data_IF_721040835407
#
_entry.id   IF_721040835407
#
_cell.length_a   1.000
_cell.length_b   1.000
_cell.length_c   1.000
_cell.angle_alpha   90.00
_cell.angle_beta   90.00
_cell.angle_gamma   90.00
#
_symmetry.space_group_name_H-M   'P 1'
#
loop_
_entity.id
_entity.type
_entity.pdbx_description
1 polymer ?
#
# COMPACT_ATOMS: atom_id res chain seq x y z
N UNK A 1 2.33 -10.39 2.15
CA UNK A 1 2.20 -11.12 3.18
C UNK A 1 3.48 -12.34 3.41
N UNK A 2 3.45 -13.37 4.29
CA UNK A 2 4.49 -14.08 5.36
C UNK A 2 4.02 -15.11 5.86
N UNK A 3 4.41 -16.74 5.78
CA UNK A 3 3.83 -17.36 6.61
C UNK A 3 4.89 -17.59 7.90
N UNK A 4 4.88 -17.26 9.04
CA UNK A 4 6.12 -17.19 9.71
C UNK A 4 6.75 -18.41 9.78
N UNK A 5 5.57 -19.42 9.76
CA UNK A 5 6.39 -20.92 10.28
C UNK A 5 7.25 -21.61 9.27
N UNK A 6 7.10 -21.14 7.73
CA UNK A 6 7.58 -21.36 6.63
C UNK A 6 8.67 -20.33 6.08
N UNK A 7 8.29 -19.31 6.14
CA UNK A 7 8.92 -17.82 5.45
C UNK A 7 8.39 -17.95 4.26
N UNK A 8 7.71 -18.47 3.75
CA UNK A 8 6.69 -18.02 2.44
C UNK A 8 6.36 -16.79 2.55
N UNK A 9 6.31 -16.46 1.35
CA UNK A 9 5.88 -14.74 0.95
C UNK A 9 5.23 -14.79 -0.60
N UNK A 10 4.16 -13.86 -0.50
CA UNK A 10 3.32 -13.09 -1.11
C UNK A 10 3.11 -11.79 -1.36
N UNK A 11 3.86 -10.77 -2.10
CA UNK A 11 3.62 -9.73 -2.45
C UNK A 11 2.65 -9.11 -3.79
N UNK A 12 1.85 -8.25 -3.69
CA UNK A 12 1.31 -7.63 -4.44
C UNK A 12 1.27 -6.25 -4.47
N UNK A 13 0.57 -5.61 -5.72
CA UNK A 13 0.88 -4.08 -5.70
C UNK A 13 -0.81 -3.85 -6.09
N UNK A 14 -1.21 -3.21 -5.08
CA UNK A 14 -2.37 -2.20 -6.07
C UNK A 14 -2.01 -1.19 -6.91
N UNK A 15 -2.43 -1.51 -8.38
CA UNK A 15 -2.66 -0.72 -9.38
C UNK A 15 -2.51 1.04 -8.99
N UNK A 16 -1.50 1.80 -9.09
CA UNK A 16 -1.77 2.99 -9.32
C UNK A 16 -3.21 4.07 -9.39
N UNK A 17 -3.35 3.47 -10.96
CA UNK A 17 -4.88 3.65 -11.27
C UNK A 17 -6.02 4.07 -10.77
N UNK A 18 -6.12 2.81 -9.52
CA UNK A 18 -7.05 2.75 -9.01
C UNK A 18 -7.17 4.01 -7.40
N UNK A 19 -5.72 4.83 -7.72
CA UNK A 19 -5.83 5.65 -7.07
C UNK A 19 -6.02 7.50 -7.43
N UNK A 20 -6.52 6.89 -8.74
CA UNK A 20 -6.79 8.70 -9.37
C UNK A 20 -8.09 8.51 -9.60
N UNK A 21 -8.87 10.06 -9.48
CA UNK A 21 -9.83 10.58 -9.49
C UNK A 21 -11.23 9.65 -9.23
N UNK A 22 -11.29 9.01 -9.83
CA UNK A 22 -12.82 8.55 -10.00
C UNK A 22 -12.48 6.79 -9.07
N UNK A 23 -11.46 6.52 -9.63
CA UNK A 23 -11.09 5.49 -8.86
C UNK A 23 -11.24 5.40 -7.48
N UNK A 24 -10.48 6.37 -7.05
CA UNK A 24 -10.61 6.65 -5.91
C UNK A 24 -11.76 7.07 -4.99
N UNK A 25 -12.75 7.65 -5.35
CA UNK A 25 -14.07 8.27 -5.32
C UNK A 25 -14.85 7.15 -5.13
N UNK A 26 -14.72 5.43 -5.49
CA UNK A 26 -14.99 4.86 -5.80
C UNK A 26 -14.79 3.98 -4.63
N UNK A 27 -13.41 4.25 -4.38
CA UNK A 27 -12.63 3.44 -3.71
C UNK A 27 -12.12 1.82 -3.86
N UNK A 28 -12.30 1.72 -5.09
CA UNK A 28 -12.10 0.29 -5.72
C UNK A 28 -10.57 -0.06 -5.52
N UNK A 29 -9.74 0.53 -4.73
CA UNK A 29 -7.93 0.06 -4.15
C UNK A 29 -8.43 -0.54 -3.06
N UNK A 30 -9.65 -0.33 -2.31
CA UNK A 30 -10.49 -1.39 -0.93
C UNK A 30 -10.38 -2.45 -1.37
N UNK A 31 -11.58 -2.98 -2.80
CA UNK A 31 -12.06 -4.25 -3.36
C UNK A 31 -10.55 -4.87 -3.77
N UNK A 32 -9.87 -4.18 -4.74
CA UNK A 32 -8.15 -4.73 -5.04
C UNK A 32 -7.58 -5.08 -3.68
N UNK A 33 -7.17 -4.18 -2.69
CA UNK A 33 -6.35 -4.92 -1.79
C UNK A 33 -7.22 -6.47 -1.20
N UNK A 34 -8.25 -6.78 -1.09
CA UNK A 34 -9.27 -7.97 -0.63
C UNK A 34 -8.56 -8.91 -1.94
N UNK A 35 -8.89 -8.75 -3.47
CA UNK A 35 -8.75 -9.61 -4.24
C UNK A 35 -7.20 -10.36 -4.49
N UNK A 36 -5.90 -8.77 -3.78
CA UNK A 36 -4.75 -9.42 -4.18
C UNK A 36 -4.23 -10.08 -2.62
N UNK A 37 -5.22 -9.88 -1.48
CA UNK A 37 -4.83 -10.87 -0.24
C UNK A 37 -5.28 -12.36 -0.08
N UNK A 38 -6.83 -12.52 -1.22
CA UNK A 38 -7.17 -13.93 -1.71
C UNK A 38 -6.25 -14.27 -2.18
N UNK A 39 -5.84 -13.84 -3.54
CA UNK A 39 -4.96 -14.67 -4.12
C UNK A 39 -3.68 -14.91 -3.49
N UNK A 40 -3.12 -14.15 -2.40
CA UNK A 40 -1.89 -14.56 -1.44
C UNK A 40 -2.36 -15.81 -0.39
N UNK A 41 -3.71 -15.85 0.12
CA UNK A 41 -3.87 -17.13 0.85
C UNK A 41 -3.98 -18.04 0.31
N UNK A 42 -4.42 -18.07 -1.41
CA UNK A 42 -4.47 -19.65 -1.87
C UNK A 42 -3.05 -19.67 -2.16
N UNK A 43 -1.88 -18.90 -2.67
CA UNK A 43 -0.69 -19.30 -3.02
C UNK A 43 -0.08 -19.78 -1.65
N UNK A 44 -0.18 -19.35 -0.78
CA UNK A 44 0.40 -19.51 0.66
C UNK A 44 -0.32 -20.67 1.40
N UNK A 45 -1.31 -21.35 0.80
CA UNK A 45 -2.45 -22.20 1.33
C UNK A 45 -3.03 -21.83 2.71
N UNK A 46 -3.28 -20.75 3.08
CA UNK A 46 -3.58 -20.38 4.18
C UNK A 46 -5.08 -21.02 4.64
N UNK A 47 -5.28 -21.98 5.59
CA UNK A 47 -6.50 -22.37 6.23
C UNK A 47 -7.03 -21.34 6.94
N UNK A 48 -8.75 -21.59 7.00
CA UNK A 48 -9.32 -21.10 8.12
C UNK A 48 -9.09 -21.09 9.47
N UNK A 49 -8.60 -21.92 9.92
CA UNK A 49 -7.98 -22.01 11.38
C UNK A 49 -7.26 -21.83 11.75
N UNK A 50 -6.12 -21.18 11.19
CA UNK A 50 -4.96 -20.51 11.36
C UNK A 50 -5.41 -18.64 11.77
N UNK A 51 -4.65 -18.30 12.39
CA UNK A 51 -5.27 -16.94 12.84
C UNK A 51 -4.18 -15.77 12.07
N UNK A 52 -4.81 -15.16 11.24
CA UNK A 52 -4.21 -14.00 10.08
C UNK A 52 -4.14 -12.62 10.46
N UNK A 53 -3.18 -12.27 10.89
CA UNK A 53 -2.72 -10.96 11.39
C UNK A 53 -2.62 -9.69 10.04
N UNK A 54 -3.47 -8.66 10.48
CA UNK A 54 -3.76 -7.60 9.36
C UNK A 54 -3.47 -6.76 9.71
N UNK A 55 -2.63 -6.02 9.14
CA UNK A 55 -1.72 -4.57 9.47
C UNK A 55 -3.40 -3.50 9.56
N UNK A 56 -3.20 -2.89 10.54
CA UNK A 56 -4.78 -1.62 11.27
C UNK A 56 -4.93 -0.57 9.90
N UNK A 57 -4.01 -0.39 9.12
CA UNK A 57 -4.30 0.54 8.01
C UNK A 57 -5.64 0.22 7.48
N UNK A 58 -6.11 1.89 6.94
CA UNK A 58 -7.34 2.29 6.42
C UNK A 58 -7.32 1.26 5.07
N UNK A 59 -6.35 1.47 3.94
CA UNK A 59 -6.58 0.77 2.53
C UNK A 59 -6.43 -1.06 2.84
N UNK A 60 -6.90 -1.38 4.27
CA UNK A 60 -6.71 -3.11 4.95
C UNK A 60 -7.96 -3.29 5.50
N UNK A 61 -9.14 -2.40 5.13
CA UNK A 61 -10.08 -2.09 6.40
C UNK A 61 -11.20 -3.05 5.77
N UNK A 62 -11.48 -3.24 4.55
CA UNK A 62 -12.26 -3.57 3.68
C UNK A 62 -11.38 -5.57 3.38
N UNK A 63 -10.41 -5.58 3.33
CA UNK A 63 -9.51 -7.17 3.85
C UNK A 63 -10.10 -7.48 5.31
N UNK A 64 -9.87 -6.83 5.99
CA UNK A 64 -10.00 -7.13 7.46
C UNK A 64 -11.78 -7.86 7.76
N UNK A 65 -13.24 -7.02 6.72
CA UNK A 65 -14.23 -7.24 6.99
C UNK A 65 -14.43 -9.02 6.07
N UNK A 66 -14.17 -8.54 5.11
CA UNK A 66 -14.22 -9.58 3.44
C UNK A 66 -13.55 -10.98 4.35
N UNK A 67 -12.33 -10.74 4.57
CA UNK A 67 -12.07 -12.59 5.24
C UNK A 67 -12.81 -12.92 6.78
N UNK A 68 -13.22 -12.12 7.11
CA UNK A 68 -14.52 -12.18 8.60
C UNK A 68 -15.68 -13.13 8.13
N UNK A 69 -16.49 -12.43 6.25
CA UNK A 69 -17.32 -12.70 6.44
C UNK A 69 -16.84 -14.51 5.75
N UNK A 70 -15.89 -14.58 4.98
CA UNK A 70 -15.06 -15.37 4.50
C UNK A 70 -15.01 -16.80 5.44
N UNK A 71 -14.93 -16.56 6.79
CA UNK A 71 -15.10 -17.59 8.16
C UNK A 71 -13.82 -17.83 8.19
N UNK A 72 -12.41 -16.51 7.81
CA UNK A 72 -11.07 -16.71 8.08
C UNK A 72 -11.41 -16.26 9.80
N UNK A 73 -10.14 -16.43 10.50
CA UNK A 73 -9.53 -16.07 12.08
C UNK A 73 -8.87 -14.75 11.48
N UNK A 74 -9.56 -13.70 11.78
CA UNK A 74 -8.44 -12.35 11.66
C UNK A 74 -8.50 -11.62 12.94
N UNK A 75 -7.35 -10.77 12.98
CA UNK A 75 -6.83 -10.10 14.25
C UNK A 75 -6.16 -8.69 13.87
N UNK A 76 -6.75 -7.65 13.79
CA UNK A 76 -6.22 -6.23 13.64
C UNK A 76 -5.07 -5.97 14.53
N UNK A 77 -3.70 -5.79 13.92
CA UNK A 77 -2.51 -5.73 14.92
C UNK A 77 -1.65 -4.78 13.97
N UNK A 78 -0.88 -4.40 15.30
CA UNK A 78 0.66 -3.63 14.63
C UNK A 78 1.33 -4.94 13.78
N UNK A 79 1.84 -4.63 12.59
CA UNK A 79 2.96 -5.21 11.76
C UNK A 79 4.02 -4.90 12.00
N UNK A 80 4.95 -5.52 12.47
CA UNK A 80 6.97 -5.07 13.42
C UNK A 80 7.72 -6.33 12.32
N UNK A 81 8.70 -5.80 12.63
CA UNK A 81 10.14 -7.21 11.80
C UNK A 81 10.02 -7.47 10.59
N UNK A 82 10.14 -8.54 10.54
CA UNK A 82 10.51 -9.28 8.76
C UNK A 82 9.05 -8.79 7.81
N UNK A 83 7.86 -9.23 8.51
CA UNK A 83 6.69 -8.85 7.31
C UNK A 83 6.64 -7.46 7.17
N UNK A 84 6.81 -6.69 8.08
CA UNK A 84 7.05 -4.85 7.63
C UNK A 84 8.28 -4.58 6.73
N UNK A 85 9.57 -5.21 6.84
CA UNK A 85 10.39 -5.21 6.13
C UNK A 85 10.37 -5.65 4.59
N UNK A 86 9.85 -6.37 4.75
CA UNK A 86 9.57 -6.96 3.00
C UNK A 86 8.38 -6.28 2.37
N UNK A 87 7.24 -5.55 3.35
CA UNK A 87 6.10 -4.36 2.35
C UNK A 87 7.55 -3.26 1.89
N UNK A 88 8.14 -2.84 3.04
CA UNK A 88 8.67 -1.44 2.94
C UNK A 88 10.25 -1.84 1.88
N UNK A 89 10.41 -2.67 1.16
CA UNK A 89 11.50 -3.30 0.14
C UNK A 89 10.66 -2.71 -0.72
N UNK A 90 9.53 -3.94 -0.81
CA UNK A 90 8.92 -3.60 -2.15
C UNK A 90 8.37 -2.38 -2.27
N UNK A 91 7.32 -1.37 -1.60
CA UNK A 91 8.07 -0.10 -1.99
C UNK A 91 8.48 0.58 -2.23
N UNK A 92 9.71 0.88 -1.76
CA UNK A 92 10.56 1.17 -2.45
C UNK A 92 11.53 1.23 -3.25
N UNK A 93 11.00 -0.04 -3.90
CA UNK A 93 11.26 -0.76 -5.20
C UNK A 93 10.45 -0.38 -6.00
N UNK A 94 9.19 0.08 -5.66
CA UNK A 94 7.94 0.58 -6.56
C UNK A 94 8.46 1.79 -6.97
N UNK A 95 8.72 2.94 -6.12
CA UNK A 95 9.60 3.74 -5.97
C UNK A 95 10.06 4.40 -6.93
N UNK A 96 11.00 3.24 -6.62
CA UNK A 96 12.43 3.53 -7.66
C UNK A 96 12.51 3.38 -9.08
N UNK A 97 11.33 2.13 -9.15
CA UNK A 97 10.53 2.26 -10.49
C UNK A 97 9.45 3.09 -11.29
N UNK A 98 9.32 4.43 -10.41
CA UNK A 98 8.65 5.86 -11.04
C UNK A 98 9.85 6.82 -10.93
N UNK A 99 11.09 6.73 -10.92
CA UNK A 99 12.30 7.20 -10.92
C UNK A 99 12.48 8.27 -9.82
N UNK A 100 11.87 7.63 -8.42
CA UNK A 100 12.45 8.30 -7.47
C UNK A 100 13.48 7.53 -7.06
N UNK A 101 14.82 8.76 -6.20
CA UNK A 101 16.07 8.27 -6.39
C UNK A 101 16.49 7.42 -5.02
N UNK A 102 17.40 6.14 -4.98
CA UNK A 102 17.07 5.49 -4.18
C UNK A 102 17.80 6.06 -2.75
N UNK A 103 18.90 7.10 -2.75
CA UNK A 103 19.47 7.79 -2.43
C UNK A 103 18.49 8.26 -1.17
N UNK A 104 16.81 8.91 -2.13
CA UNK A 104 16.74 9.53 -0.80
C UNK A 104 15.15 8.51 -0.12
N UNK A 105 15.70 7.33 -0.40
CA UNK A 105 14.57 6.27 -0.13
C UNK A 105 15.12 5.65 0.90
N UNK A 106 15.17 5.72 2.28
CA UNK A 106 15.30 4.86 3.38
C UNK A 106 14.37 4.22 3.86
N UNK A 107 14.74 3.01 4.71
CA UNK A 107 13.61 2.25 5.44
C UNK A 107 12.86 2.80 6.82
N UNK A 108 14.04 3.48 7.33
CA UNK A 108 13.90 4.25 8.25
C UNK A 108 12.97 6.16 8.70
N UNK A 109 12.47 6.36 7.02
CA UNK A 109 12.17 7.86 6.48
C UNK A 109 11.15 8.31 7.09
N UNK A 110 9.95 7.52 7.44
CA UNK A 110 8.54 7.50 8.27
C UNK A 110 8.04 8.95 7.35
N UNK A 111 7.54 9.57 8.34
CA UNK A 111 7.21 10.77 7.85
C UNK A 111 7.95 12.17 6.82
N UNK A 112 9.48 12.25 7.19
CA UNK A 112 10.18 12.53 6.45
C UNK A 112 9.84 12.17 4.76
N UNK A 113 9.98 10.62 4.43
CA UNK A 113 9.53 10.01 3.14
C UNK A 113 8.49 10.78 2.51
N UNK A 114 7.53 10.90 3.30
CA UNK A 114 6.37 11.58 2.20
C UNK A 114 6.74 13.00 2.33
N UNK A 115 7.43 14.00 2.75
CA UNK A 115 8.11 15.42 2.47
C UNK A 115 8.83 15.39 1.45
N UNK A 116 9.67 14.23 1.32
CA UNK A 116 10.46 13.88 0.09
C UNK A 116 9.74 13.54 -1.14
N UNK A 117 8.95 12.68 -1.17
CA UNK A 117 8.15 12.28 -2.27
C UNK A 117 7.30 13.48 -2.28
N UNK A 118 6.71 13.95 -2.19
CA UNK A 118 5.81 15.27 -2.24
C UNK A 118 7.06 16.43 -3.34
N UNK A 119 8.45 17.08 -2.65
CA UNK A 119 9.40 17.31 -3.19
C UNK A 119 9.57 16.66 -4.57
N UNK A 120 9.75 15.69 -4.70
CA UNK A 120 10.23 15.13 -5.98
C UNK A 120 8.71 15.02 -6.75
N UNK A 121 8.03 15.58 -6.61
CA UNK A 121 6.65 15.56 -6.80
C UNK A 121 6.52 17.20 -7.74
N UNK A 122 6.75 18.00 -6.95
CA UNK A 122 6.76 19.23 -7.09
C UNK A 122 8.24 19.65 -8.01
N UNK A 123 9.04 19.18 -8.30
CA UNK A 123 10.29 18.97 -9.07
C UNK A 123 9.80 19.08 -10.51
N UNK A 124 8.74 18.05 -10.69
CA UNK A 124 8.10 18.31 -12.34
C UNK A 124 6.74 18.09 -12.25
N UNK A 125 5.79 18.86 -11.81
CA UNK A 125 4.44 18.64 -11.31
C UNK A 125 3.60 17.96 -12.11
N UNK A 126 3.68 18.94 -13.51
CA UNK A 126 3.29 18.46 -14.96
C UNK A 126 3.36 16.87 -15.08
N UNK A 127 4.47 15.73 -15.19
CA UNK A 127 4.53 14.82 -15.72
C UNK A 127 4.45 14.07 -14.29
N UNK A 128 4.88 14.14 -12.92
CA UNK A 128 5.19 13.56 -11.60
C UNK A 128 3.68 13.45 -10.88
N UNK A 129 2.70 14.58 -11.21
CA UNK A 129 1.45 13.93 -10.38
C UNK A 129 0.72 12.78 -10.77
N UNK A 130 0.36 12.42 -11.66
CA UNK A 130 -0.08 11.21 -12.04
C UNK A 130 0.59 10.04 -11.43
N UNK A 131 1.67 9.90 -10.81
CA UNK A 131 1.91 8.92 -9.16
C UNK A 131 1.41 9.07 -8.26
N UNK A 132 0.98 9.92 -8.10
CA UNK A 132 0.18 10.45 -6.60
C UNK A 132 -1.35 10.02 -6.82
N UNK A 133 -1.98 9.98 -5.46
CA UNK A 133 -3.20 10.08 -5.21
C UNK A 133 -4.28 11.32 -5.87
N UNK A 134 -4.28 11.53 -7.30
CA UNK A 134 -4.67 12.45 -7.55
C UNK A 134 -6.37 12.67 -6.94
N UNK A 135 -7.43 11.84 -6.82
CA UNK A 135 -8.47 11.66 -5.70
C UNK A 135 -8.59 12.43 -4.46
N UNK A 136 -7.05 12.85 -3.91
CA UNK A 136 -6.70 13.31 -2.50
C UNK A 136 -6.92 14.83 -2.65
N UNK A 137 -8.07 14.87 -1.97
CA UNK A 137 -8.64 16.65 -2.10
C UNK A 137 -7.05 17.97 -1.62
N UNK A 138 -6.82 16.90 -0.43
CA UNK A 138 -5.49 17.83 0.04
C UNK A 138 -4.30 17.92 -0.63
N UNK A 139 -4.27 17.09 -1.99
CA UNK A 139 -2.91 17.25 -2.54
C UNK A 139 -2.99 18.11 -3.56
N UNK A 140 -4.40 18.73 -3.67
CA UNK A 140 -4.45 19.63 -5.08
C UNK A 140 -4.53 21.03 -3.97
N UNK A 141 -5.65 20.97 -3.29
CA UNK A 141 -5.86 22.43 -2.42
C UNK A 141 -4.82 22.92 -1.44
N UNK A 142 -3.66 21.88 -1.09
CA UNK A 142 -2.14 22.60 -0.15
C UNK A 142 -1.08 22.22 -0.71
N UNK A 143 -1.23 21.30 -1.69
CA UNK A 143 0.32 20.50 -1.68
C UNK A 143 0.74 21.28 -3.56
N UNK A 144 -0.27 21.22 -4.17
CA UNK A 144 0.00 21.57 -5.90
C UNK A 144 -0.64 23.19 -5.85
N UNK A 145 -0.90 23.55 -5.19
CA UNK A 145 -1.14 25.34 -4.97
C UNK A 145 -0.34 25.82 -5.81
N UNK A 146 -0.29 26.70 -6.54
CA UNK A 146 0.76 27.42 -7.21
C UNK A 146 1.14 26.82 -8.29
N UNK A 147 1.55 25.56 -8.25
CA UNK A 147 2.15 24.66 -9.38
C UNK A 147 1.37 24.21 -10.66
N UNK A 148 0.19 24.13 -10.53
CA UNK A 148 -1.05 23.81 -11.49
C UNK A 148 -2.01 25.00 -11.26
#
# INVERSE_FOLDING_TARGET
>A
MRRIETGEKYIGEIPLRLFQEDEFKRRSYLDEAYRIVAAGLNVLRASKHELIRVCRGYVLSKVRARLREDGYRVESSKITGETQIIAEEAYLKTLERYGVDPSKLTLTSGSMRFHKLIEWVLEDPFTRVRYTKTGWKALRDKWLKGYL
#
